data_IF_033925252356
#
_entry.id   IF_033925252356
#
_cell.length_a   1.000
_cell.length_b   1.000
_cell.length_c   1.000
_cell.angle_alpha   90.00
_cell.angle_beta   90.00
_cell.angle_gamma   90.00
#
_symmetry.space_group_name_H-M   'P 1'
#
loop_
_entity.id
_entity.type
_entity.pdbx_description
1 polymer ?
#
# COMPACT_ATOMS: atom_id res chain seq x y z
N UNK A 1 32.35 40.10 -53.41
CA UNK A 1 30.75 39.40 -52.70
C UNK A 1 30.89 37.66 -52.73
N UNK A 2 31.04 37.25 -51.45
CA UNK A 2 31.40 35.83 -50.75
C UNK A 2 29.56 35.10 -51.01
N UNK A 3 29.50 34.24 -52.21
CA UNK A 3 27.85 33.38 -52.09
C UNK A 3 27.27 32.72 -51.40
N UNK A 4 26.41 32.59 -50.90
CA UNK A 4 25.48 31.86 -49.69
C UNK A 4 25.79 30.56 -49.33
N UNK A 5 26.56 29.98 -48.29
CA UNK A 5 26.80 28.51 -47.90
C UNK A 5 25.64 27.81 -47.69
N UNK A 6 25.37 27.02 -48.45
CA UNK A 6 23.80 26.37 -48.25
C UNK A 6 24.99 25.19 -46.97
N UNK A 7 23.94 25.17 -45.69
CA UNK A 7 23.84 24.30 -45.10
C UNK A 7 23.32 23.20 -45.15
N UNK A 8 23.58 22.15 -45.31
CA UNK A 8 22.47 20.90 -46.00
C UNK A 8 22.65 20.40 -44.44
N UNK A 9 21.78 20.32 -43.35
CA UNK A 9 21.68 20.14 -42.36
C UNK A 9 21.05 18.70 -42.29
N UNK A 10 21.19 17.58 -42.84
CA UNK A 10 20.80 16.10 -42.68
C UNK A 10 20.69 15.72 -41.16
N UNK A 11 19.19 16.42 -40.89
CA UNK A 11 18.67 16.27 -39.65
C UNK A 11 18.78 14.14 -39.29
N UNK A 12 19.76 14.24 -38.76
CA UNK A 12 20.05 12.60 -38.32
C UNK A 12 18.42 12.66 -37.58
N UNK A 13 17.57 11.93 -37.60
CA UNK A 13 16.84 11.17 -36.03
C UNK A 13 17.22 10.28 -35.88
N UNK A 14 18.47 10.59 -35.04
CA UNK A 14 19.22 9.81 -33.60
C UNK A 14 18.70 9.96 -32.77
N UNK A 15 18.45 8.76 -32.66
CA UNK A 15 17.69 8.22 -31.18
C UNK A 15 18.34 8.52 -30.38
N UNK A 16 17.95 9.35 -29.13
CA UNK A 16 18.47 9.84 -28.12
C UNK A 16 19.11 8.51 -27.58
N UNK A 17 20.46 9.05 -26.60
CA UNK A 17 20.33 7.35 -26.19
C UNK A 17 19.73 7.13 -25.05
N UNK A 18 19.22 5.96 -25.14
CA UNK A 18 18.40 5.67 -23.96
C UNK A 18 19.09 5.23 -22.64
N UNK A 19 19.28 6.20 -21.76
CA UNK A 19 19.65 5.15 -20.26
C UNK A 19 19.27 4.06 -19.72
N UNK A 20 20.19 3.10 -19.85
CA UNK A 20 19.66 1.49 -19.55
C UNK A 20 18.71 1.60 -18.10
N UNK A 21 19.65 1.92 -16.93
CA UNK A 21 19.46 2.18 -16.16
C UNK A 21 17.47 2.47 -15.74
N UNK A 22 17.45 3.72 -16.58
CA UNK A 22 15.83 4.55 -16.48
C UNK A 22 14.94 3.43 -17.45
N UNK A 23 15.34 3.09 -18.48
CA UNK A 23 14.67 2.07 -19.03
C UNK A 23 14.38 0.98 -18.24
N UNK A 24 15.41 0.30 -17.33
CA UNK A 24 14.90 -0.73 -16.58
C UNK A 24 14.24 -0.33 -15.19
N UNK A 25 14.46 0.55 -14.77
CA UNK A 25 13.31 1.75 -13.95
C UNK A 25 12.26 1.99 -13.76
N UNK A 26 11.89 1.89 -15.35
CA UNK A 26 10.46 2.59 -15.84
C UNK A 26 9.57 1.33 -15.93
N UNK A 27 10.68 0.18 -16.71
CA UNK A 27 9.88 -1.44 -16.44
C UNK A 27 9.33 -2.07 -14.53
N UNK A 28 10.75 -1.88 -13.84
CA UNK A 28 10.06 -2.32 -12.52
C UNK A 28 9.48 -1.39 -11.76
N UNK A 29 9.32 -0.23 -11.78
CA UNK A 29 8.69 0.23 -11.09
C UNK A 29 7.42 1.80 -12.07
N UNK A 30 6.46 0.56 -11.77
CA UNK A 30 5.30 0.78 -12.28
C UNK A 30 4.04 1.70 -11.40
N UNK A 31 3.95 3.15 -12.37
CA UNK A 31 3.09 4.45 -11.72
C UNK A 31 1.93 4.28 -12.40
N UNK A 32 1.03 4.57 -11.53
CA UNK A 32 -0.18 4.90 -12.17
C UNK A 32 -1.25 6.30 -12.74
N UNK A 33 -2.18 5.97 -13.54
CA UNK A 33 -2.17 7.61 -13.57
C UNK A 33 -3.56 8.13 -12.41
N UNK A 34 -3.43 7.54 -11.22
CA UNK A 34 -3.45 8.51 -9.99
C UNK A 34 -3.26 9.79 -8.94
N UNK A 35 -3.87 10.47 -9.03
CA UNK A 35 -3.32 12.20 -8.71
C UNK A 35 -1.90 12.31 -7.73
N UNK A 36 -1.72 11.04 -7.40
CA UNK A 36 -0.52 10.94 -5.90
C UNK A 36 0.66 10.38 -7.04
N UNK A 37 0.35 9.76 -8.34
CA UNK A 37 1.46 8.91 -9.11
C UNK A 37 2.69 9.37 -9.49
N UNK A 38 2.20 11.06 -9.85
CA UNK A 38 3.71 11.61 -10.53
C UNK A 38 3.93 12.01 -9.11
N UNK A 39 3.71 12.20 -7.79
CA UNK A 39 4.41 12.81 -6.65
C UNK A 39 5.24 11.77 -6.00
N UNK A 40 4.86 10.49 -6.25
CA UNK A 40 5.62 9.61 -5.55
C UNK A 40 6.65 9.06 -6.52
N UNK A 41 6.49 8.96 -7.76
CA UNK A 41 7.60 8.96 -8.62
C UNK A 41 8.26 10.05 -8.61
N UNK A 42 8.30 10.82 -7.94
CA UNK A 42 9.31 12.26 -8.16
C UNK A 42 9.85 12.05 -6.35
N UNK A 43 9.08 11.45 -5.28
CA UNK A 43 9.91 10.90 -4.10
C UNK A 43 10.78 10.20 -4.44
N UNK A 44 10.40 9.14 -4.97
CA UNK A 44 11.59 7.92 -5.27
C UNK A 44 12.53 8.45 -5.75
N UNK A 45 12.38 8.70 -7.12
CA UNK A 45 13.72 9.61 -7.83
C UNK A 45 14.55 10.54 -6.68
N UNK A 46 13.97 11.26 -5.90
CA UNK A 46 14.66 12.12 -4.48
C UNK A 46 15.43 11.22 -3.87
N UNK A 47 14.94 9.57 -3.93
CA UNK A 47 15.29 9.09 -2.40
C UNK A 47 16.85 8.38 -3.14
N UNK A 48 16.56 7.86 -4.43
CA UNK A 48 18.05 7.89 -5.29
C UNK A 48 18.76 8.82 -5.82
N UNK A 49 18.25 10.11 -5.23
CA UNK A 49 19.00 11.02 -6.44
C UNK A 49 18.82 11.44 -7.69
N UNK A 50 18.33 10.77 -8.20
CA UNK A 50 18.38 11.09 -9.46
C UNK A 50 19.25 9.85 -10.13
N UNK A 51 19.47 8.64 -9.75
CA UNK A 51 20.78 7.80 -9.93
C UNK A 51 19.80 6.46 -10.39
N UNK A 52 19.06 6.22 -11.61
CA UNK A 52 18.53 5.23 -12.37
C UNK A 52 19.22 3.94 -11.88
N UNK A 53 20.48 3.71 -11.39
CA UNK A 53 21.10 2.60 -11.12
C UNK A 53 21.58 1.71 -9.82
N UNK A 54 20.66 2.77 -8.64
CA UNK A 54 20.39 2.33 -7.89
C UNK A 54 18.46 2.47 -7.18
N UNK A 55 18.10 2.24 -8.43
CA UNK A 55 16.58 1.68 -8.61
C UNK A 55 16.06 0.26 -7.86
N UNK A 56 16.85 -0.52 -7.66
CA UNK A 56 16.80 -1.46 -6.73
C UNK A 56 16.62 -0.79 -4.90
N UNK A 57 17.25 -0.12 -4.95
CA UNK A 57 16.86 0.35 -3.23
C UNK A 57 15.29 1.09 -3.11
N UNK A 58 14.90 1.17 -4.25
CA UNK A 58 12.92 1.84 -3.91
C UNK A 58 12.12 0.21 -3.88
N UNK A 59 12.37 -0.24 -2.92
CA UNK A 59 11.60 -1.68 -2.58
C UNK A 59 10.55 -1.05 -1.27
N UNK A 60 9.20 -2.18 -0.99
CA UNK A 60 8.74 -1.87 0.00
C UNK A 60 9.16 -2.46 0.74
N UNK A 61 10.18 -3.57 0.99
CA UNK A 61 10.85 -4.51 1.69
C UNK A 61 12.07 -3.45 1.98
N UNK A 62 12.35 -2.49 1.55
CA UNK A 62 13.64 -1.91 1.76
C UNK A 62 13.71 -1.26 3.06
N UNK A 63 13.87 -1.09 4.52
CA UNK A 63 13.36 -0.27 5.87
C UNK A 63 13.85 1.00 5.46
N UNK A 64 15.49 1.20 4.84
CA UNK A 64 15.78 2.88 4.59
C UNK A 64 14.94 3.43 3.78
N UNK A 65 14.38 2.61 2.76
CA UNK A 65 13.43 3.46 1.97
C UNK A 65 12.33 4.11 2.15
N UNK A 66 11.51 2.90 2.97
CA UNK A 66 10.29 3.29 3.70
C UNK A 66 10.17 3.95 4.64
N UNK A 67 11.11 4.48 5.55
CA UNK A 67 11.73 5.22 6.11
C UNK A 67 11.73 6.94 5.65
N UNK A 68 12.32 6.70 4.64
CA UNK A 68 12.94 7.65 3.73
C UNK A 68 11.38 8.54 2.76
N UNK A 69 10.10 7.71 2.30
CA UNK A 69 9.34 7.53 1.76
C UNK A 69 8.16 8.40 2.92
N UNK A 70 8.26 7.49 4.00
CA UNK A 70 7.34 8.10 5.44
C UNK A 70 7.72 9.46 5.66
N UNK A 71 9.30 9.81 5.83
CA UNK A 71 9.40 11.22 6.04
C UNK A 71 8.97 12.45 5.17
N UNK A 72 9.34 12.31 3.65
CA UNK A 72 9.04 12.48 2.91
C UNK A 72 7.51 12.87 2.40
N UNK A 73 7.13 11.93 2.38
CA UNK A 73 5.17 11.83 1.89
C UNK A 73 4.83 12.82 3.04
N UNK A 74 5.21 13.24 4.83
CA UNK A 74 4.92 13.20 5.84
C UNK A 74 5.33 14.92 5.43
N UNK A 75 6.24 15.73 4.92
CA UNK A 75 7.00 16.80 4.86
C UNK A 75 7.85 16.56 6.34
N UNK A 76 8.06 15.18 6.68
CA UNK A 76 8.80 15.63 7.95
C UNK A 76 7.94 15.36 9.28
N UNK A 77 7.05 15.77 9.31
CA UNK A 77 6.39 15.17 10.17
C UNK A 77 6.24 13.84 10.74
N UNK A 78 6.41 13.24 10.09
CA UNK A 78 6.14 11.96 10.24
C UNK A 78 7.65 11.36 10.57
N UNK A 79 8.22 10.58 11.15
CA UNK A 79 9.63 9.80 10.87
C UNK A 79 9.33 8.56 11.77
N UNK A 80 10.03 7.63 11.43
CA UNK A 80 9.72 6.37 12.30
C UNK A 80 11.44 6.00 13.21
N UNK A 81 11.09 6.83 14.00
CA UNK A 81 12.80 6.66 15.58
C UNK A 81 12.08 5.41 16.34
N UNK A 82 12.81 5.02 17.11
CA UNK A 82 12.87 4.45 18.16
C UNK A 82 11.46 5.57 19.28
N UNK A 83 10.60 4.63 19.67
CA UNK A 83 9.48 5.35 19.99
C UNK A 83 10.04 4.72 21.09
N UNK A 84 10.46 4.09 22.38
CA UNK A 84 10.78 3.42 23.47
C UNK A 84 9.74 2.93 24.33
N UNK A 85 8.70 2.89 23.20
CA UNK A 85 7.13 2.38 23.83
C UNK A 85 7.15 0.89 23.54
N UNK A 86 6.93 -0.32 24.18
CA UNK A 86 6.96 -2.23 23.26
C UNK A 86 6.25 -1.54 22.31
N UNK A 87 5.49 -1.16 22.51
CA UNK A 87 4.25 -0.93 20.70
C UNK A 87 4.60 -0.31 19.66
N UNK A 88 4.29 -1.68 18.52
CA UNK A 88 4.29 -1.47 17.42
C UNK A 88 3.64 -0.04 16.98
N UNK A 89 4.35 0.54 15.24
CA UNK A 89 4.38 1.53 15.02
C UNK A 89 3.74 1.30 13.82
N UNK A 90 2.54 2.07 13.22
CA UNK A 90 1.31 1.50 12.04
C UNK A 90 1.72 2.74 11.40
N UNK A 91 1.97 2.67 9.90
CA UNK A 91 1.91 3.89 8.77
C UNK A 91 1.12 3.17 7.94
N UNK A 92 -0.16 3.63 7.35
CA UNK A 92 -0.74 3.72 6.03
C UNK A 92 -0.33 5.08 4.84
N UNK A 93 0.46 4.79 3.94
CA UNK A 93 1.24 5.89 3.06
C UNK A 93 0.13 5.92 1.89
N UNK A 94 -0.82 6.68 1.92
CA UNK A 94 -1.64 6.66 0.55
C UNK A 94 -0.87 7.26 -0.67
N UNK A 95 -1.00 6.42 -1.40
CA UNK A 95 -0.46 6.07 -2.46
C UNK A 95 1.13 5.88 -2.67
N UNK A 96 1.30 4.91 -1.52
CA UNK A 96 2.54 4.63 -0.98
C UNK A 96 3.29 3.48 -2.30
N UNK A 97 2.15 2.70 -2.43
CA UNK A 97 2.59 1.56 -3.57
C UNK A 97 2.56 1.78 -5.05
N UNK A 98 2.59 3.07 -4.92
CA UNK A 98 3.17 3.86 -6.45
C UNK A 98 4.65 2.91 -6.52
N UNK A 99 4.62 2.55 -7.79
CA UNK A 99 6.09 1.81 -7.76
C UNK A 99 6.34 0.42 -7.80
N UNK A 100 4.98 -0.19 -7.31
CA UNK A 100 5.10 -1.16 -7.19
C UNK A 100 3.53 -2.40 -7.30
N UNK A 101 3.14 -1.61 -8.53
CA UNK A 101 1.42 -1.94 -9.02
C UNK A 101 1.94 -3.43 -9.87
N UNK A 102 0.99 -4.37 -9.76
CA UNK A 102 0.68 -4.66 -11.11
C UNK A 102 0.78 -4.60 -12.18
N UNK A 103 0.98 -4.73 -13.32
CA UNK A 103 1.08 -4.27 -14.89
C UNK A 103 0.16 -3.52 -15.39
N UNK A 104 -1.40 -4.35 -14.82
CA UNK A 104 -2.54 -3.87 -15.18
C UNK A 104 -3.12 -2.68 -15.21
N UNK A 105 -2.23 -2.19 -13.57
CA UNK A 105 -2.97 -0.88 -13.33
C UNK A 105 -2.26 0.41 -13.47
N UNK A 106 -0.64 -0.45 -14.28
CA UNK A 106 0.09 1.01 -14.89
C UNK A 106 -0.54 2.28 -15.98
N UNK A 107 -2.24 1.46 -16.65
CA UNK A 107 -2.32 2.41 -17.49
C UNK A 107 -4.08 2.97 -17.37
N UNK A 108 -4.30 2.60 -15.61
CA UNK A 108 -5.30 3.12 -14.91
C UNK A 108 -5.30 4.19 -13.52
N UNK A 109 -6.31 4.44 -13.16
CA UNK A 109 -6.25 5.17 -11.94
C UNK A 109 -6.44 4.08 -11.20
N UNK A 110 -5.50 4.32 -10.46
CA UNK A 110 -5.07 2.71 -9.11
C UNK A 110 -6.00 3.74 -8.04
N UNK A 111 -6.22 4.71 -8.08
CA UNK A 111 -6.97 5.18 -6.42
C UNK A 111 -8.48 4.29 -6.97
N UNK A 112 -8.67 4.40 -8.26
CA UNK A 112 -10.17 4.23 -8.35
C UNK A 112 -10.35 3.73 -9.73
N UNK A 113 -10.27 2.11 -9.38
CA UNK A 113 -10.02 1.15 -11.02
C UNK A 113 -11.23 0.54 -10.86
N UNK A 114 -11.56 0.80 -11.91
CA UNK A 114 -12.69 -0.20 -12.26
C UNK A 114 -12.34 -1.50 -12.93
N UNK A 115 -12.69 -2.40 -12.36
CA UNK A 115 -12.63 -4.03 -13.00
C UNK A 115 -14.16 -4.15 -13.15
N UNK A 116 -13.83 -4.82 -14.70
CA UNK A 116 -15.55 -5.09 -15.38
C UNK A 116 -15.53 -6.56 -14.56
N UNK A 117 -16.79 -6.52 -14.12
CA UNK A 117 -17.48 -8.06 -13.36
C UNK A 117 -18.37 -8.73 -14.50
N UNK A 118 -19.32 -9.40 -14.04
CA UNK A 118 -20.60 -9.66 -14.75
C UNK A 118 -21.64 -8.65 -15.14
N UNK A 119 -22.17 -8.36 -16.18
CA UNK A 119 -22.95 -7.08 -16.88
C UNK A 119 -23.61 -6.47 -15.94
N UNK A 120 -24.31 -7.32 -14.92
CA UNK A 120 -25.18 -6.80 -13.65
C UNK A 120 -24.29 -6.47 -12.49
N UNK A 121 -22.89 -6.56 -12.04
CA UNK A 121 -22.37 -6.05 -11.30
C UNK A 121 -21.00 -5.34 -11.53
N UNK A 122 -20.46 -4.04 -11.68
CA UNK A 122 -19.65 -3.45 -11.61
C UNK A 122 -18.58 -2.95 -10.00
N UNK A 123 -17.69 -3.48 -10.06
CA UNK A 123 -16.81 -3.59 -8.84
C UNK A 123 -15.65 -2.54 -8.93
N UNK A 124 -15.94 -1.76 -7.92
CA UNK A 124 -15.15 -0.38 -8.06
C UNK A 124 -13.68 -1.06 -6.93
N UNK A 125 -12.79 -0.75 -7.07
CA UNK A 125 -11.17 -1.03 -6.11
C UNK A 125 -10.89 0.19 -5.60
N UNK A 126 -10.76 0.59 -4.84
CA UNK A 126 -10.06 2.31 -4.60
C UNK A 126 -8.90 1.77 -3.56
N UNK A 127 -7.76 2.78 -3.68
CA UNK A 127 -7.05 2.49 -2.88
C UNK A 127 -5.89 1.57 -3.05
N UNK A 128 -5.86 1.15 -4.51
CA UNK A 128 -5.20 -0.15 -5.05
C UNK A 128 -3.82 0.23 -4.79
N UNK A 129 -3.27 1.59 -4.52
CA UNK A 129 -1.82 1.91 -4.44
C UNK A 129 -1.60 2.85 -3.15
N UNK A 130 -2.54 2.12 -1.90
CA UNK A 130 -1.71 2.40 -0.90
C UNK A 130 -0.86 1.22 0.13
N UNK A 131 -0.30 1.67 1.04
CA UNK A 131 0.90 0.68 1.55
C UNK A 131 0.67 1.10 2.67
N UNK A 132 0.19 -0.43 3.88
CA UNK A 132 0.78 -0.52 5.04
C UNK A 132 2.22 -0.34 5.09
N UNK A 133 2.97 0.23 6.16
CA UNK A 133 4.43 -0.33 6.51
C UNK A 133 4.65 -0.18 8.36
N UNK A 134 5.04 -1.73 8.95
CA UNK A 134 5.19 -2.02 10.36
C UNK A 134 6.42 -1.76 10.80
N UNK A 135 6.19 -0.94 11.97
CA UNK A 135 7.82 -0.98 12.57
C UNK A 135 7.68 -1.15 14.23
N UNK A 136 8.65 -1.59 14.88
CA UNK A 136 9.07 -2.12 16.14
C UNK A 136 9.23 -0.84 16.99
N UNK A 137 9.27 -0.81 18.49
CA UNK A 137 9.62 0.25 19.18
C UNK A 137 11.13 0.46 19.14
N UNK A 138 11.88 -0.21 18.21
CA UNK A 138 13.10 0.07 18.19
C UNK A 138 13.32 1.03 16.30
N UNK A 139 11.99 1.04 16.06
CA UNK A 139 12.07 2.04 14.24
C UNK A 139 12.28 0.86 13.65
N UNK A 140 13.16 -0.50 13.52
CA UNK A 140 13.06 -1.78 12.83
C UNK A 140 12.12 -2.16 12.22
N UNK A 141 11.53 -2.22 10.67
CA UNK A 141 10.63 -2.67 9.93
C UNK A 141 10.18 -4.17 10.37
N UNK A 142 9.11 -4.23 10.43
CA UNK A 142 8.67 -5.21 10.62
C UNK A 142 8.00 -6.00 9.48
N UNK A 143 7.56 -5.82 8.90
CA UNK A 143 6.91 -6.23 7.42
C UNK A 143 6.34 -4.42 7.04
N UNK A 144 6.09 -4.47 5.68
CA UNK A 144 5.41 -3.52 4.55
C UNK A 144 4.29 -4.36 4.00
N UNK A 145 3.15 -4.00 2.81
CA UNK A 145 2.11 -4.40 2.38
C UNK A 145 1.61 -3.63 1.27
N UNK A 146 1.34 -3.51 0.02
CA UNK A 146 0.06 -3.35 -0.53
C UNK A 146 -1.17 -3.14 -0.21
N UNK A 147 -2.23 -2.47 -0.03
CA UNK A 147 -3.41 -2.26 0.55
C UNK A 147 -4.29 -2.35 -0.87
N UNK A 148 -5.38 -2.99 -1.22
CA UNK A 148 -6.67 -3.03 -1.64
C UNK A 148 -7.98 -2.67 -0.95
N UNK A 149 -8.99 -1.91 -1.27
CA UNK A 149 -9.98 -2.40 -1.12
C UNK A 149 -11.00 -1.95 -2.03
N UNK A 150 -11.62 -3.30 -2.05
CA UNK A 150 -12.77 -3.69 -2.72
C UNK A 150 -13.98 -3.67 -2.58
N UNK A 151 -14.42 -2.42 -3.33
CA UNK A 151 -15.98 -1.55 -2.81
C UNK A 151 -16.64 -1.97 -3.80
N UNK A 152 -17.58 -3.40 -3.86
CA UNK A 152 -18.90 -3.58 -4.24
C UNK A 152 -19.71 -2.90 -3.61
N UNK A 153 -20.29 -1.90 -5.05
CA UNK A 153 -21.17 -0.57 -4.88
C UNK A 153 -22.61 -1.50 -4.94
N UNK A 154 -22.99 -2.33 -3.69
CA UNK A 154 -24.35 -2.94 -3.79
C UNK A 154 -24.91 -2.38 -1.96
N UNK A 155 -25.09 -0.82 -1.79
CA UNK A 155 -25.36 -0.49 -1.17
C UNK A 155 -25.05 1.20 -0.22
N UNK A 156 -25.05 0.45 1.23
CA UNK A 156 -24.45 1.59 2.51
C UNK A 156 -23.27 2.36 2.06
N UNK A 157 -22.02 1.77 1.58
CA UNK A 157 -20.93 1.98 1.14
C UNK A 157 -20.54 2.81 0.03
N UNK A 158 -20.15 4.51 0.45
CA UNK A 158 -19.85 5.33 -1.21
C UNK A 158 -17.99 5.77 -0.77
N UNK A 159 -17.57 5.57 -1.75
CA UNK A 159 -15.94 6.04 -1.57
C UNK A 159 -15.61 7.41 -0.33
N UNK A 160 -16.51 8.38 0.03
CA UNK A 160 -16.58 9.25 0.39
C UNK A 160 -16.95 8.67 1.93
N UNK A 161 -17.74 7.95 2.33
CA UNK A 161 -17.37 7.12 3.60
C UNK A 161 -16.41 6.30 3.85
N UNK A 162 -15.45 5.89 3.01
CA UNK A 162 -14.59 4.98 2.79
C UNK A 162 -13.63 5.98 3.05
N UNK A 163 -13.49 7.02 2.65
CA UNK A 163 -11.90 7.91 3.01
C UNK A 163 -12.15 8.54 4.53
N UNK A 164 -13.67 8.98 4.93
CA UNK A 164 -13.74 9.48 6.24
C UNK A 164 -13.37 8.63 7.06
N UNK A 165 -13.50 7.05 6.77
CA UNK A 165 -13.49 5.82 7.81
C UNK A 165 -11.36 6.25 7.85
N UNK A 166 -10.64 5.87 6.57
CA UNK A 166 -9.46 5.42 6.59
C UNK A 166 -8.71 7.06 7.32
N UNK A 167 -9.25 8.68 7.26
CA UNK A 167 -8.70 9.87 7.14
C UNK A 167 -9.38 9.51 9.32
N UNK A 168 -9.55 9.38 9.60
CA UNK A 168 -9.90 8.81 11.19
C UNK A 168 -9.15 7.62 11.60
N UNK A 169 -8.63 6.92 10.90
CA UNK A 169 -7.62 6.31 11.45
C UNK A 169 -6.02 7.02 12.27
N UNK A 170 -5.76 7.96 11.94
CA UNK A 170 -4.46 9.00 12.30
C UNK A 170 -4.97 8.62 13.95
N UNK A 171 -3.96 8.35 14.50
CA UNK A 171 -3.90 8.29 16.08
C UNK A 171 -4.68 7.25 16.50
N UNK A 172 -5.15 6.42 15.96
CA UNK A 172 -5.86 5.44 16.67
C UNK A 172 -5.45 4.29 17.32
N UNK A 173 -5.37 3.37 17.63
CA UNK A 173 -5.44 2.09 18.56
C UNK A 173 -5.62 1.09 17.03
N UNK A 174 -4.82 0.07 16.94
CA UNK A 174 -4.38 -0.62 16.35
C UNK A 174 -4.70 -1.76 16.87
N UNK A 175 -4.99 -2.93 16.61
CA UNK A 175 -5.71 -4.44 17.50
C UNK A 175 -5.29 -5.46 16.47
N UNK A 176 -4.51 -6.58 16.99
CA UNK A 176 -4.99 -8.06 15.89
C UNK A 176 -6.38 -8.68 17.13
N UNK A 177 -7.32 -9.12 15.96
CA UNK A 177 -8.07 -10.08 16.52
C UNK A 177 -8.62 -11.19 15.47
N UNK A 178 -9.09 -12.00 16.07
CA UNK A 178 -9.45 -13.58 14.88
C UNK A 178 -11.12 -13.64 15.00
N UNK A 179 -11.01 -13.86 13.65
CA UNK A 179 -12.32 -13.46 12.83
C UNK A 179 -13.27 -15.15 12.70
N UNK A 180 -14.66 -15.05 13.65
CA UNK A 180 -14.93 -16.76 13.28
C UNK A 180 -16.64 -16.39 12.97
N UNK A 181 -16.75 -15.27 12.31
CA UNK A 181 -18.25 -15.02 11.72
C UNK A 181 -17.90 -15.44 10.33
N UNK A 182 -17.26 -15.93 9.93
CA UNK A 182 -17.59 -16.30 8.49
C UNK A 182 -16.89 -17.86 8.41
N UNK A 183 -17.13 -18.30 7.30
CA UNK A 183 -17.25 -19.56 7.16
C UNK A 183 -15.82 -20.30 7.05
N UNK A 184 -14.61 -18.93 6.82
CA UNK A 184 -13.38 -19.79 6.57
C UNK A 184 -13.06 -18.23 7.98
N UNK A 185 -12.31 -18.75 8.92
CA UNK A 185 -11.51 -18.02 10.27
C UNK A 185 -10.61 -17.47 9.64
N UNK A 186 -9.83 -16.03 9.80
CA UNK A 186 -8.94 -15.20 9.87
C UNK A 186 -8.79 -14.55 10.91
N UNK A 187 -7.23 -13.85 10.38
CA UNK A 187 -6.86 -13.07 11.39
C UNK A 187 -6.86 -11.62 10.60
N UNK A 188 -6.77 -10.05 11.45
CA UNK A 188 -7.07 -9.18 10.62
C UNK A 188 -6.51 -8.63 11.86
N UNK A 189 -5.99 -7.14 11.27
CA UNK A 189 -5.90 -6.12 12.09
C UNK A 189 -6.73 -4.52 12.12
N UNK A 190 -7.57 -4.79 13.23
CA UNK A 190 -8.70 -3.39 13.42
C UNK A 190 -8.46 -2.37 14.17
N UNK A 191 -9.06 -1.51 13.46
CA UNK A 191 -8.68 0.11 14.23
C UNK A 191 -9.75 0.66 14.52
N UNK A 192 -9.84 1.23 16.00
CA UNK A 192 -10.96 1.76 16.59
C UNK A 192 -11.18 2.83 16.30
N UNK A 193 -12.16 3.38 15.12
CA UNK A 193 -12.30 4.48 14.53
C UNK A 193 -13.25 5.22 14.99
N UNK A 194 -14.23 4.85 15.96
CA UNK A 194 -15.29 5.79 16.83
C UNK A 194 -16.13 6.33 15.92
N UNK A 195 -16.02 5.89 14.77
CA UNK A 195 -16.90 6.55 13.99
C UNK A 195 -18.22 6.05 14.06
N UNK A 196 -18.87 4.66 14.13
CA UNK A 196 -20.11 3.96 13.78
C UNK A 196 -20.68 3.53 15.33
N UNK A 197 -20.37 3.66 16.18
CA UNK A 197 -20.47 3.66 17.58
C UNK A 197 -19.40 2.57 17.88
N UNK A 198 -18.97 2.00 19.03
CA UNK A 198 -18.05 1.56 19.75
C UNK A 198 -17.38 -0.14 19.46
N UNK A 199 -18.15 -0.26 17.62
CA UNK A 199 -18.01 -1.52 17.85
C UNK A 199 -17.36 -2.00 16.21
N UNK A 200 -17.26 -0.54 15.23
CA UNK A 200 -17.30 -0.88 13.71
C UNK A 200 -15.48 -0.73 13.72
N UNK A 201 -15.18 -2.20 13.77
CA UNK A 201 -14.22 -2.47 13.14
C UNK A 201 -13.96 -2.57 11.64
N UNK A 202 -13.10 -1.49 11.15
CA UNK A 202 -13.07 -1.66 9.49
C UNK A 202 -11.44 -2.56 9.18
N UNK A 203 -11.69 -3.63 8.89
CA UNK A 203 -10.82 -4.73 9.12
C UNK A 203 -10.05 -4.86 7.95
N UNK A 204 -8.53 -4.99 8.34
CA UNK A 204 -7.37 -5.00 7.43
C UNK A 204 -6.83 -6.99 7.66
N UNK A 205 -7.31 -7.39 6.13
CA UNK A 205 -7.02 -9.20 6.18
C UNK A 205 -6.63 -9.32 4.94
N UNK A 206 -6.37 -11.14 4.73
CA UNK A 206 -6.56 -11.73 3.62
C UNK A 206 -6.99 -11.40 2.46
N UNK A 207 -7.53 -11.64 1.60
CA UNK A 207 -8.64 -11.71 0.03
C UNK A 207 -9.52 -12.50 0.40
N UNK A 208 -10.77 -12.13 0.90
CA UNK A 208 -12.19 -13.29 0.85
C UNK A 208 -13.28 -12.65 0.13
N UNK A 209 -14.64 -13.04 0.21
CA UNK A 209 -15.32 -12.49 -0.62
C UNK A 209 -16.11 -11.76 0.28
N UNK A 210 -15.88 -10.78 1.22
CA UNK A 210 -16.18 -9.91 1.96
C UNK A 210 -16.46 -8.28 1.42
N UNK A 211 -17.81 -7.51 2.01
CA UNK A 211 -17.56 -6.47 1.56
C UNK A 211 -17.26 -5.27 2.59
N UNK A 212 -16.27 -4.42 1.86
CA UNK A 212 -16.16 -3.37 2.51
C UNK A 212 -14.88 -3.15 3.65
N UNK A 213 -14.38 -4.22 3.47
CA UNK A 213 -12.99 -4.66 4.18
C UNK A 213 -11.58 -4.12 3.33
N UNK A 214 -10.40 -3.83 3.89
CA UNK A 214 -9.17 -3.78 3.29
C UNK A 214 -8.68 -4.56 3.23
N UNK A 215 -7.77 -5.28 2.00
CA UNK A 215 -7.17 -6.84 2.07
C UNK A 215 -5.37 -6.11 2.26
N UNK A 216 -5.03 -6.91 2.75
CA UNK A 216 -3.56 -6.83 2.95
C UNK A 216 -3.08 -7.59 1.41
N UNK A 217 -2.54 -6.93 0.27
CA UNK A 217 -1.81 -7.93 -0.86
C UNK A 217 -1.14 -8.69 -0.02
N UNK A 218 -1.08 -9.68 -0.46
CA UNK A 218 0.07 -10.86 -0.07
C UNK A 218 0.46 -11.71 -1.71
N UNK A 219 1.37 -11.75 -2.60
CA UNK A 219 1.75 -12.35 -3.73
C UNK A 219 1.42 -13.75 -3.62
N UNK A 220 1.82 -14.66 -2.12
CA UNK A 220 1.63 -15.96 -2.39
C UNK A 220 -0.01 -15.87 -1.65
N UNK A 221 -0.66 -15.39 -1.76
CA UNK A 221 -2.44 -15.16 -1.69
C UNK A 221 -3.09 -16.50 -2.67
N UNK A 222 -3.34 -17.71 -1.94
CA UNK A 222 -4.15 -18.81 -2.65
C UNK A 222 -5.09 -18.14 -3.46
N UNK A 223 -5.70 -18.75 -4.55
CA UNK A 223 -6.47 -18.68 -5.37
C UNK A 223 -8.08 -18.22 -4.45
N UNK A 224 -9.23 -17.71 -4.79
CA UNK A 224 -10.26 -17.87 -4.10
C UNK A 224 -10.74 -19.42 -3.72
N UNK A 225 -10.69 -20.13 -3.56
CA UNK A 225 -10.82 -21.46 -3.25
C UNK A 225 -10.71 -21.95 -1.48
N UNK A 226 -12.22 -22.61 -0.79
CA UNK A 226 -12.60 -22.09 0.38
C UNK A 226 -11.32 -23.24 0.74
N UNK A 227 -10.70 -24.12 0.02
CA UNK A 227 -9.79 -25.10 0.55
C UNK A 227 -8.44 -24.57 1.03
N UNK A 228 -8.00 -23.59 0.72
CA UNK A 228 -6.97 -22.74 1.04
C UNK A 228 -7.01 -21.64 1.79
N UNK A 229 -7.72 -20.79 1.95
CA UNK A 229 -7.98 -19.31 2.41
C UNK A 229 -7.95 -20.19 4.16
N UNK A 230 -8.74 -20.75 4.54
CA UNK A 230 -8.54 -21.56 5.68
C UNK A 230 -6.65 -21.61 7.08
N UNK A 231 -6.32 -21.54 5.72
CA UNK A 231 -4.62 -22.29 6.09
C UNK A 231 -3.77 -21.15 5.78
N UNK A 232 -4.58 -19.84 5.25
CA UNK A 232 -3.55 -18.84 4.31
C UNK A 232 -3.48 -17.54 6.06
N UNK A 233 -2.47 -17.06 6.15
CA UNK A 233 -2.66 -15.38 6.46
C UNK A 233 -1.38 -14.68 5.64
N UNK A 234 -1.89 -13.80 5.38
CA UNK A 234 -0.72 -12.60 5.08
C UNK A 234 0.46 -12.61 5.84
N UNK A 235 1.46 -12.66 4.77
CA UNK A 235 3.08 -12.90 5.27
C UNK A 235 3.02 -11.19 6.81
N UNK A 236 2.48 -10.32 6.22
CA UNK A 236 1.98 -9.00 7.37
C UNK A 236 1.80 -9.19 8.85
N UNK A 237 0.54 -10.53 8.63
CA UNK A 237 0.10 -10.33 9.84
C UNK A 237 0.99 -11.55 10.82
N UNK A 238 1.78 -12.50 10.08
CA UNK A 238 2.53 -13.73 10.59
C UNK A 238 3.81 -13.11 11.49
N UNK A 239 4.55 -12.28 10.45
CA UNK A 239 5.35 -11.28 11.09
C UNK A 239 5.46 -10.17 12.28
N UNK A 240 3.89 -9.62 11.98
CA UNK A 240 3.29 -9.02 13.35
C UNK A 240 3.43 -10.15 14.45
N UNK A 241 2.30 -10.87 14.35
CA UNK A 241 2.62 -12.07 15.68
C UNK A 241 3.84 -12.41 15.56
N UNK A 242 4.87 -13.29 14.96
CA UNK A 242 6.32 -13.07 15.28
C UNK A 242 6.82 -12.30 16.10
N UNK A 243 6.75 -11.28 15.67
CA UNK A 243 7.61 -10.22 16.40
C UNK A 243 7.03 -9.48 17.76
N UNK A 244 5.88 -10.20 17.68
CA UNK A 244 4.64 -9.76 19.22
C UNK A 244 4.64 -11.24 20.13
N UNK A 245 5.63 -12.20 19.54
CA UNK A 245 5.51 -13.35 20.51
C UNK A 245 4.31 -13.98 20.97
N UNK A 246 3.50 -13.61 19.62
CA UNK A 246 1.93 -14.45 19.54
C UNK A 246 1.81 -15.24 18.70
N UNK A 247 0.84 -16.56 18.67
CA UNK A 247 0.66 -17.48 17.94
C UNK A 247 -0.55 -17.04 17.23
N UNK A 248 -0.77 -17.88 16.37
CA UNK A 248 -2.33 -17.69 15.15
C UNK A 248 -3.46 -18.13 16.76
N UNK A 249 -2.86 -19.12 17.61
CA UNK A 249 -4.22 -19.79 18.63
C UNK A 249 -4.17 -19.04 19.37
N UNK A 250 -3.35 -17.97 19.79
CA UNK A 250 -2.73 -17.26 21.00
C UNK A 250 -3.83 -15.93 21.13
N UNK A 251 -4.40 -15.45 19.47
CA UNK A 251 -5.37 -14.48 19.03
C UNK A 251 -7.19 -15.15 19.16
N UNK A 252 -7.53 -15.03 20.53
CA UNK A 252 -8.32 -15.40 20.92
C UNK A 252 -9.70 -14.38 20.21
N UNK A 253 -11.23 -14.30 20.43
CA UNK A 253 -11.94 -13.36 19.85
C UNK A 253 -11.83 -12.68 20.60
N UNK A 254 -10.93 -11.73 21.27
CA UNK A 254 -10.83 -10.80 22.11
C UNK A 254 -9.68 -9.83 21.08
N UNK A 255 -9.60 -8.65 21.18
CA UNK A 255 -8.57 -7.50 20.43
C UNK A 255 -7.51 -7.62 21.47
N UNK A 256 -6.70 -7.86 20.72
CA UNK A 256 -5.35 -7.69 21.50
C UNK A 256 -4.43 -6.33 21.16
N UNK A 257 -4.50 -5.41 21.60
CA UNK A 257 -3.44 -3.84 21.16
C UNK A 257 -2.61 -4.28 20.67
N UNK A 258 -2.12 -3.54 19.47
CA UNK A 258 -0.84 -3.44 19.15
C UNK A 258 0.34 -2.30 18.73
N UNK A 259 -0.80 -1.31 18.53
CA UNK A 259 -0.07 0.04 18.87
C UNK A 259 -0.88 1.15 18.32
N UNK A 260 -0.46 2.02 17.31
CA UNK A 260 -0.65 3.20 16.85
C UNK A 260 -0.94 3.81 15.45
N UNK A 261 -1.90 3.85 14.61
CA UNK A 261 -2.22 3.69 12.93
C UNK A 261 -1.47 5.05 13.50
N UNK A 262 -0.68 6.09 12.34
CA UNK A 262 -0.61 7.03 11.49
C UNK A 262 -0.86 7.14 10.14
N UNK A 263 -1.31 7.43 9.39
CA UNK A 263 -2.20 8.11 8.43
C UNK A 263 -1.22 8.72 7.48
N UNK A 264 -0.44 8.39 6.26
CA UNK A 264 0.57 9.83 5.46
C UNK A 264 -0.34 9.83 4.45
N UNK A 265 -0.34 10.89 3.69
CA UNK A 265 -1.02 11.54 2.47
C UNK A 265 0.21 12.00 1.24
N UNK A 266 0.32 10.79 0.46
CA UNK A 266 1.26 11.83 -0.40
C UNK A 266 0.21 12.82 -1.52
N UNK A 267 0.85 14.18 -1.61
CA UNK A 267 0.26 15.32 -2.22
C UNK A 267 0.70 15.86 -3.17
#
# INVERSE_FOLDING_TARGET
MPGPVKFVGTLILGALPTNPAKVKFDKEHLYSLAPEAARKRAIDLQIISGDYSRGGEISIENEAYVKQLIEIASDGKQKVDASGKGDLQFFIIRGGAEGFLPDWLSTRDASNAVVPGNPSTITFRFDDNDMLAVFDSGGTLVSSARLERPLFITGAWSQRTADKVYDSWHDKEVFIYKNTNFAIPYLGLGVKDGMRGKVATVDMHKQEGTLGCIFIVDPKTPALDDSNLGRFEPKLIMDVLKKTGQKVDDVKSRHVPLGVMRVVTIK
#
